data_IF_075185663766
#
_entry.id   IF_075185663766
#
_cell.length_a   1.000
_cell.length_b   1.000
_cell.length_c   1.000
_cell.angle_alpha   90.00
_cell.angle_beta   90.00
_cell.angle_gamma   90.00
#
_symmetry.space_group_name_H-M   'P 1'
#
loop_
_entity.id
_entity.type
_entity.pdbx_description
1 polymer ?
#
# COMPACT_ATOMS: atom_id res chain seq x y z
N UNK A 1 -66.56 -55.87 -10.91
CA UNK A 1 -66.94 -54.44 -10.86
C UNK A 1 -65.82 -53.91 -10.58
N UNK A 2 -64.45 -53.94 -10.93
CA UNK A 2 -63.56 -52.96 -11.50
C UNK A 2 -63.39 -51.83 -11.06
N UNK A 3 -62.11 -51.37 -10.77
CA UNK A 3 -61.34 -50.12 -10.45
C UNK A 3 -61.17 -49.75 -9.35
N UNK A 4 -59.49 -49.28 -9.22
CA UNK A 4 -58.06 -49.04 -9.44
C UNK A 4 -57.81 -48.67 -8.44
N UNK A 5 -56.45 -49.29 -8.61
CA UNK A 5 -55.25 -48.81 -9.01
C UNK A 5 -54.55 -48.49 -7.41
N UNK A 6 -53.61 -49.24 -6.84
CA UNK A 6 -51.46 -49.60 -6.95
C UNK A 6 -51.52 -47.91 -6.33
N UNK A 7 -50.76 -48.02 -5.20
CA UNK A 7 -49.72 -48.37 -4.90
C UNK A 7 -49.19 -48.27 -3.43
N UNK A 8 -48.42 -49.02 -2.83
CA UNK A 8 -47.24 -49.43 -1.38
C UNK A 8 -46.48 -47.65 -1.31
N UNK A 9 -46.40 -47.41 -0.24
CA UNK A 9 -45.26 -46.74 0.34
C UNK A 9 -45.16 -47.25 1.77
N UNK A 10 -43.31 -47.60 1.76
CA UNK A 10 -43.31 -47.60 2.67
C UNK A 10 -42.44 -46.85 3.57
N UNK A 11 -42.73 -46.91 4.99
CA UNK A 11 -41.47 -46.60 5.93
C UNK A 11 -40.15 -45.92 5.62
N UNK A 12 -40.05 -44.40 5.23
CA UNK A 12 -38.61 -44.21 5.63
C UNK A 12 -38.56 -42.82 6.88
N UNK A 13 -38.44 -43.16 7.42
CA UNK A 13 -37.72 -41.77 8.51
C UNK A 13 -36.73 -41.65 8.09
N UNK A 14 -36.22 -40.12 7.26
CA UNK A 14 -35.34 -39.64 7.33
C UNK A 14 -34.81 -39.12 8.13
N UNK A 15 -34.55 -38.79 8.97
CA UNK A 15 -33.99 -38.20 10.36
C UNK A 15 -32.86 -37.12 9.57
N UNK A 16 -32.75 -36.19 8.37
CA UNK A 16 -31.38 -35.30 8.44
C UNK A 16 -31.29 -34.53 9.33
N UNK A 17 -30.68 -34.98 10.12
CA UNK A 17 -29.67 -34.14 11.43
C UNK A 17 -28.83 -33.16 10.89
N UNK A 18 -29.63 -31.79 10.90
CA UNK A 18 -29.11 -30.70 10.24
C UNK A 18 -27.36 -30.73 11.21
N UNK A 19 -26.52 -31.72 10.59
CA UNK A 19 -24.86 -30.95 10.52
C UNK A 19 -24.80 -30.49 9.82
N UNK A 20 -25.34 -28.52 10.10
CA UNK A 20 -25.19 -26.93 9.43
C UNK A 20 -23.40 -27.54 9.55
N UNK A 21 -22.96 -27.70 8.68
CA UNK A 21 -21.28 -27.77 8.41
C UNK A 21 -21.19 -26.33 7.85
N UNK A 22 -20.60 -25.24 8.84
CA UNK A 22 -20.33 -23.84 9.02
C UNK A 22 -19.44 -23.83 7.57
N UNK A 23 -19.83 -24.18 6.61
CA UNK A 23 -19.02 -23.71 4.92
C UNK A 23 -18.73 -21.91 5.24
N UNK A 24 -17.57 -21.58 5.58
CA UNK A 24 -16.80 -20.43 4.73
C UNK A 24 -17.37 -19.91 4.04
N UNK A 25 -18.62 -18.51 5.16
CA UNK A 25 -18.79 -17.40 4.40
C UNK A 25 -18.64 -16.22 4.85
N UNK A 26 -18.12 -15.20 3.74
CA UNK A 26 -18.06 -13.68 3.81
C UNK A 26 -19.25 -13.31 4.51
N UNK A 27 -19.02 -12.95 5.75
CA UNK A 27 -20.29 -12.24 6.36
C UNK A 27 -20.97 -10.93 5.72
N UNK A 28 -21.91 -11.20 5.23
CA UNK A 28 -22.60 -10.09 5.14
C UNK A 28 -23.17 -9.39 6.09
N UNK A 29 -22.41 -7.97 6.78
CA UNK A 29 -22.60 -7.31 7.72
C UNK A 29 -23.65 -6.09 6.95
N UNK A 30 -24.75 -5.93 8.16
CA UNK A 30 -25.65 -5.01 8.08
C UNK A 30 -24.99 -3.74 9.40
N UNK A 31 -26.06 -2.46 9.45
CA UNK A 31 -25.76 -1.67 10.32
C UNK A 31 -25.99 -2.46 11.74
N UNK A 32 -26.52 -3.50 12.27
CA UNK A 32 -26.14 -3.88 13.14
C UNK A 32 -24.97 -4.40 13.93
N UNK A 33 -24.06 -4.60 12.89
CA UNK A 33 -22.34 -4.56 12.57
C UNK A 33 -21.91 -3.31 13.56
N UNK A 34 -22.36 -2.28 14.03
CA UNK A 34 -21.77 -1.59 15.25
C UNK A 34 -21.97 -1.49 16.41
N UNK A 35 -23.12 -2.51 16.69
CA UNK A 35 -23.44 -3.63 18.26
C UNK A 35 -21.93 -4.08 18.62
N UNK A 36 -21.62 -4.73 17.63
CA UNK A 36 -20.94 -5.94 17.55
C UNK A 36 -19.46 -5.72 17.28
N UNK A 37 -19.26 -4.91 16.43
CA UNK A 37 -17.63 -4.56 15.62
C UNK A 37 -16.80 -4.68 17.01
N UNK A 38 -17.28 -3.99 18.77
CA UNK A 38 -16.14 -4.50 19.37
C UNK A 38 -15.84 -6.10 20.29
N UNK A 39 -17.15 -6.44 19.32
CA UNK A 39 -16.59 -8.15 20.16
C UNK A 39 -15.34 -9.06 18.84
N UNK A 40 -14.66 -10.24 19.59
CA UNK A 40 -14.00 -10.03 18.96
C UNK A 40 -12.91 -9.82 17.55
N UNK A 41 -12.92 -10.16 16.96
CA UNK A 41 -11.87 -9.85 15.82
C UNK A 41 -12.64 -10.00 14.57
N UNK A 42 -12.53 -8.73 13.77
CA UNK A 42 -13.34 -8.42 12.50
C UNK A 42 -12.19 -8.05 11.16
N UNK A 43 -11.99 -8.92 10.49
CA UNK A 43 -11.51 -8.46 8.96
C UNK A 43 -12.81 -8.08 8.21
N UNK A 44 -12.95 -6.62 7.98
CA UNK A 44 -14.11 -6.28 7.25
C UNK A 44 -14.16 -5.23 5.45
N UNK A 45 -14.24 -6.11 4.56
CA UNK A 45 -14.44 -5.17 3.41
C UNK A 45 -15.47 -3.89 3.14
N UNK A 46 -15.43 -2.63 3.68
CA UNK A 46 -16.77 -1.78 3.19
C UNK A 46 -16.36 -1.89 1.40
N UNK A 47 -17.68 -1.62 0.68
CA UNK A 47 -17.13 -1.56 -0.44
C UNK A 47 -18.89 -1.00 -0.96
N UNK A 48 -18.86 -1.14 -2.55
CA UNK A 48 -20.40 -0.24 -3.15
C UNK A 48 -20.20 -1.28 -4.58
N UNK A 49 -21.50 -1.58 -4.97
CA UNK A 49 -22.27 -2.60 -5.26
C UNK A 49 -21.36 -2.59 -7.40
N UNK A 50 -21.27 -1.11 -7.44
CA UNK A 50 -21.11 -0.79 -8.92
C UNK A 50 -19.45 -0.28 -9.15
N UNK A 51 -18.20 -0.57 -7.84
CA UNK A 51 -17.00 -0.23 -7.63
C UNK A 51 -16.56 -1.40 -8.76
N UNK A 52 -15.90 -1.06 -10.14
CA UNK A 52 -15.04 -2.18 -10.61
C UNK A 52 -13.68 -2.57 -9.76
N UNK A 53 -13.04 -1.88 -8.75
CA UNK A 53 -12.05 -2.54 -8.10
C UNK A 53 -12.45 -3.15 -6.68
N UNK A 54 -14.01 -3.08 -6.33
CA UNK A 54 -14.37 -3.81 -5.55
C UNK A 54 -14.92 -5.21 -6.18
N UNK A 55 -15.45 -5.52 -7.46
CA UNK A 55 -15.69 -6.59 -8.08
C UNK A 55 -14.44 -7.62 -8.04
N UNK A 56 -13.33 -6.85 -8.64
CA UNK A 56 -12.17 -7.47 -9.31
C UNK A 56 -11.59 -7.74 -7.95
N UNK A 57 -11.73 -7.42 -6.27
CA UNK A 57 -11.45 -7.91 -5.22
C UNK A 57 -12.31 -9.17 -4.90
N UNK A 58 -13.49 -9.26 -4.84
CA UNK A 58 -14.37 -10.30 -4.48
C UNK A 58 -13.53 -11.60 -4.53
N UNK A 59 -13.18 -12.10 -5.82
CA UNK A 59 -12.55 -13.19 -5.49
C UNK A 59 -11.52 -13.64 -4.35
N UNK A 60 -10.39 -13.21 -3.91
CA UNK A 60 -9.43 -12.86 -3.38
C UNK A 60 -9.81 -12.71 -1.98
N UNK A 61 -11.17 -11.78 -1.57
CA UNK A 61 -12.00 -11.63 -0.63
C UNK A 61 -12.21 -13.22 -0.11
N UNK A 62 -12.95 -14.19 -1.13
CA UNK A 62 -13.71 -15.35 -0.33
C UNK A 62 -12.51 -16.29 -0.04
N UNK A 63 -11.33 -16.08 -1.25
CA UNK A 63 -9.76 -16.79 -0.37
C UNK A 63 -9.69 -16.81 0.77
N UNK A 64 -9.48 -15.54 1.36
CA UNK A 64 -9.19 -15.02 2.40
C UNK A 64 -10.17 -15.48 3.33
N UNK A 65 -11.11 -15.67 3.22
CA UNK A 65 -12.61 -16.01 4.19
C UNK A 65 -12.21 -17.48 4.28
N UNK A 66 -11.87 -18.31 3.13
CA UNK A 66 -11.58 -19.60 3.50
C UNK A 66 -10.40 -19.78 4.35
N UNK A 67 -9.31 -19.45 4.28
CA UNK A 67 -7.89 -19.20 5.15
C UNK A 67 -7.98 -19.15 6.05
N UNK A 68 -9.43 -18.02 6.84
CA UNK A 68 -9.53 -17.84 8.02
C UNK A 68 -10.32 -18.67 8.90
N UNK A 69 -10.72 -19.40 8.39
CA UNK A 69 -11.87 -20.25 8.82
C UNK A 69 -11.92 -20.96 9.98
N UNK A 70 -10.75 -21.65 10.33
CA UNK A 70 -10.55 -22.17 11.53
C UNK A 70 -9.62 -21.10 12.29
N UNK A 71 -9.48 -19.73 12.51
CA UNK A 71 -9.07 -18.87 13.14
C UNK A 71 -10.23 -17.97 13.95
N UNK A 72 -9.85 -17.55 15.26
CA UNK A 72 -11.04 -16.73 16.31
C UNK A 72 -11.41 -14.96 15.07
N UNK A 73 -10.92 -14.92 13.72
CA UNK A 73 -10.99 -13.66 13.20
C UNK A 73 -12.45 -13.60 12.18
N UNK A 74 -13.40 -12.93 12.23
CA UNK A 74 -14.52 -12.80 11.17
C UNK A 74 -14.68 -12.55 10.33
N UNK A 75 -14.54 -12.91 9.19
CA UNK A 75 -14.76 -11.99 7.66
C UNK A 75 -15.59 -11.62 7.38
N UNK A 76 -16.25 -10.16 7.36
CA UNK A 76 -17.11 -9.52 6.69
C UNK A 76 -16.80 -8.72 5.41
N UNK A 77 -18.24 -8.42 5.12
CA UNK A 77 -18.44 -7.11 4.12
C UNK A 77 -19.99 -6.38 4.53
N UNK A 78 -19.61 -5.23 4.01
CA UNK A 78 -20.39 -4.13 4.45
C UNK A 78 -20.80 -3.13 2.91
N UNK A 79 -21.57 -3.14 2.43
CA UNK A 79 -22.60 -2.37 1.56
C UNK A 79 -22.51 -0.93 2.39
N UNK A 80 -21.66 0.06 1.77
CA UNK A 80 -21.96 1.27 2.19
C UNK A 80 -22.84 2.23 1.87
N UNK A 81 -23.06 1.95 0.72
CA UNK A 81 -24.63 2.44 -0.16
C UNK A 81 -25.91 2.14 0.55
N UNK A 82 -26.01 1.38 0.75
CA UNK A 82 -27.03 0.75 1.67
C UNK A 82 -27.05 1.01 3.18
N UNK A 83 -25.63 0.41 3.78
CA UNK A 83 -25.77 1.19 5.62
C UNK A 83 -24.44 2.55 5.24
N UNK A 84 -25.30 3.66 5.14
CA UNK A 84 -24.21 4.79 5.09
C UNK A 84 -23.82 5.42 6.86
N UNK A 85 -24.35 4.97 7.47
CA UNK A 85 -24.26 5.24 9.03
C UNK A 85 -23.13 4.40 9.21
N UNK A 86 -22.91 3.17 9.00
CA UNK A 86 -22.03 2.26 9.13
C UNK A 86 -20.54 3.00 8.22
N UNK A 87 -20.58 3.52 7.09
CA UNK A 87 -19.51 4.48 6.71
C UNK A 87 -18.86 5.37 7.03
N UNK A 88 -19.93 6.22 7.69
CA UNK A 88 -19.80 7.12 8.03
C UNK A 88 -19.22 7.16 9.59
N UNK A 89 -19.25 6.07 10.05
CA UNK A 89 -18.77 5.98 11.95
C UNK A 89 -17.37 5.25 11.23
N UNK A 90 -16.80 4.43 10.33
CA UNK A 90 -15.71 3.98 10.13
C UNK A 90 -14.74 4.95 9.25
N UNK A 91 -15.28 6.34 8.68
CA UNK A 91 -14.47 7.41 8.06
C UNK A 91 -14.69 6.93 6.42
N UNK A 92 -15.20 5.98 6.06
CA UNK A 92 -15.08 5.41 4.57
C UNK A 92 -15.01 6.23 3.77
N UNK A 93 -14.08 6.71 3.00
CA UNK A 93 -13.96 7.84 2.15
C UNK A 93 -13.92 7.53 0.56
N UNK A 94 -13.23 6.09 0.36
CA UNK A 94 -13.22 5.29 -0.72
C UNK A 94 -13.47 3.84 -0.82
N UNK A 95 -13.50 3.11 -1.66
CA UNK A 95 -13.91 1.99 -2.08
C UNK A 95 -12.94 1.22 -2.98
N UNK A 96 -12.91 -0.03 -2.98
CA UNK A 96 -12.97 -0.79 -1.14
C UNK A 96 -12.18 -0.07 -0.27
N UNK A 97 -12.31 -0.37 1.49
CA UNK A 97 -12.06 0.42 2.09
C UNK A 97 -11.80 -0.98 3.19
N UNK A 98 -10.68 -1.82 3.52
CA UNK A 98 -10.56 -2.61 4.36
C UNK A 98 -9.72 -2.39 5.61
N UNK A 99 -9.81 -3.10 6.53
CA UNK A 99 -10.09 -2.80 7.80
C UNK A 99 -10.08 -4.32 8.96
N UNK A 100 -9.33 -3.85 9.45
CA UNK A 100 -8.70 -4.80 10.65
C UNK A 100 -9.36 -4.67 11.77
N UNK A 101 -10.27 -4.92 12.57
CA UNK A 101 -11.15 -4.31 14.30
C UNK A 101 -10.67 -5.08 15.21
N UNK A 102 -10.32 -4.82 16.36
CA UNK A 102 -10.19 -5.63 17.24
C UNK A 102 -10.66 -5.09 18.38
N UNK A 103 -11.76 -4.83 19.17
CA UNK A 103 -12.04 -4.05 20.39
C UNK A 103 -12.38 -2.77 20.19
N UNK A 104 -11.70 -1.88 20.52
CA UNK A 104 -11.75 -0.14 20.07
C UNK A 104 -11.39 0.16 19.08
N UNK A 105 -10.49 -0.44 18.56
CA UNK A 105 -9.58 -0.18 17.68
C UNK A 105 -9.60 -0.58 16.10
N UNK A 106 -9.37 -0.10 15.27
CA UNK A 106 -9.41 -0.03 13.32
C UNK A 106 -8.39 0.25 13.06
N UNK A 107 -7.73 -0.51 11.83
CA UNK A 107 -6.67 -0.51 10.95
C UNK A 107 -6.59 -0.56 9.71
N UNK A 108 -6.63 0.17 9.39
CA UNK A 108 -6.79 0.86 7.63
C UNK A 108 -5.76 -0.38 7.38
N UNK A 109 -6.02 -1.60 6.06
CA UNK A 109 -5.23 -2.17 4.95
C UNK A 109 -4.79 -1.13 3.89
N UNK A 110 -3.70 -0.39 4.03
CA UNK A 110 -2.81 -0.21 2.76
C UNK A 110 -2.33 -0.31 1.56
N UNK A 111 -2.16 -1.75 1.70
CA UNK A 111 -0.99 -3.05 0.70
C UNK A 111 -1.65 -3.18 -0.12
N UNK A 112 -0.75 -4.38 -1.13
CA UNK A 112 -1.73 -4.96 -2.43
C UNK A 112 -2.56 -5.77 -2.11
N UNK A 113 -3.65 -5.92 -3.01
CA UNK A 113 -4.88 -6.44 -2.30
C UNK A 113 -4.73 -7.97 -2.75
N UNK A 114 -3.52 -8.61 -2.48
CA UNK A 114 -3.06 -9.82 -2.84
C UNK A 114 -3.81 -10.63 -1.24
N UNK A 115 -3.89 -12.32 -1.71
CA UNK A 115 -4.28 -13.42 -1.23
C UNK A 115 -3.75 -13.05 0.46
N UNK A 116 -1.99 -13.03 0.08
CA UNK A 116 -1.02 -13.32 1.07
C UNK A 116 -0.70 -12.23 1.72
N UNK A 117 -0.85 -11.01 1.16
CA UNK A 117 -0.37 -10.16 1.86
C UNK A 117 -1.98 -9.60 2.99
N UNK A 118 -2.92 -9.70 2.39
CA UNK A 118 -3.99 -9.78 3.07
C UNK A 118 -4.03 -10.49 4.42
N UNK A 119 -3.58 -11.96 4.82
CA UNK A 119 -3.57 -13.12 5.63
C UNK A 119 -2.03 -12.36 6.15
N UNK A 120 -0.74 -11.89 5.61
CA UNK A 120 -0.10 -11.74 6.54
C UNK A 120 -0.35 -9.91 7.49
N UNK A 121 -1.30 -9.61 6.97
CA UNK A 121 -1.96 -8.15 7.56
C UNK A 121 -2.53 -8.80 9.01
N UNK A 122 -3.65 -9.71 8.54
CA UNK A 122 -4.44 -10.28 9.60
C UNK A 122 -3.54 -10.95 10.75
N UNK A 123 -2.81 -11.60 10.10
CA UNK A 123 -2.52 -12.78 10.79
C UNK A 123 -1.03 -11.90 12.27
N UNK A 124 -0.57 -10.58 11.36
CA UNK A 124 0.24 -9.47 12.34
C UNK A 124 -0.87 -8.92 13.12
N UNK A 125 -1.97 -8.48 13.53
CA UNK A 125 -2.62 -7.73 13.50
C UNK A 125 -3.43 -8.33 14.90
N UNK A 126 -3.52 -10.00 14.18
CA UNK A 126 -4.83 -10.87 15.43
C UNK A 126 -3.12 -10.87 16.66
N UNK A 127 -2.69 -11.09 16.67
CA UNK A 127 -1.61 -10.77 18.30
C UNK A 127 -1.40 -10.03 18.81
N UNK A 128 -0.60 -9.98 20.07
CA UNK A 128 0.01 -8.97 20.13
C UNK A 128 0.46 -7.93 19.94
N UNK A 129 1.58 -7.09 19.63
CA UNK A 129 2.08 -5.80 18.96
C UNK A 129 3.47 -6.68 18.41
N UNK A 130 3.79 -7.35 20.16
CA UNK A 130 5.09 -8.18 20.08
C UNK A 130 4.53 -9.28 20.68
N UNK A 131 5.23 -10.54 20.25
CA UNK A 131 4.90 -12.07 20.23
C UNK A 131 6.00 -12.48 20.90
N UNK A 132 5.61 -13.37 22.01
CA UNK A 132 6.51 -14.28 22.84
C UNK A 132 7.35 -15.19 21.97
N UNK A 133 8.15 -15.36 21.87
CA UNK A 133 9.09 -16.73 21.75
C UNK A 133 10.20 -17.75 22.69
N UNK A 134 9.22 -18.95 23.15
CA UNK A 134 9.66 -19.62 24.22
C UNK A 134 10.35 -20.65 23.71
N UNK A 135 10.05 -21.18 22.48
CA UNK A 135 10.92 -22.18 22.18
C UNK A 135 12.12 -21.69 21.07
N UNK A 136 13.17 -22.66 21.27
CA UNK A 136 14.36 -22.52 20.43
C UNK A 136 14.26 -22.72 18.81
N UNK A 137 13.35 -23.85 18.41
CA UNK A 137 12.94 -24.05 17.41
C UNK A 137 12.04 -23.15 16.39
N UNK A 138 11.34 -22.44 17.32
CA UNK A 138 10.15 -21.33 16.44
C UNK A 138 11.82 -20.18 15.40
N UNK A 139 12.46 -19.69 16.45
CA UNK A 139 12.84 -19.15 15.66
C UNK A 139 13.36 -19.52 13.98
N UNK A 140 13.95 -20.67 14.26
CA UNK A 140 13.77 -21.06 12.42
C UNK A 140 12.74 -21.10 11.92
N UNK A 141 11.35 -21.48 12.18
CA UNK A 141 10.26 -21.10 11.25
C UNK A 141 10.11 -19.99 11.40
N UNK A 142 10.50 -18.86 12.21
CA UNK A 142 10.29 -17.62 11.58
C UNK A 142 11.01 -17.15 10.78
N UNK A 143 12.04 -17.11 10.80
CA UNK A 143 12.94 -17.28 9.40
C UNK A 143 12.61 -17.68 8.17
N UNK A 144 12.10 -18.95 8.20
CA UNK A 144 11.54 -19.52 6.82
C UNK A 144 10.08 -18.73 6.58
N UNK A 145 9.49 -18.80 7.46
CA UNK A 145 8.20 -17.43 6.91
C UNK A 145 8.17 -16.42 7.02
N UNK A 146 8.78 -15.61 7.68
CA UNK A 146 8.86 -14.33 8.19
C UNK A 146 10.40 -13.79 7.22
N UNK A 147 10.76 -12.90 6.38
CA UNK A 147 11.70 -12.43 5.53
C UNK A 147 12.08 -11.41 6.47
N UNK A 148 11.13 -10.74 6.98
CA UNK A 148 11.74 -9.59 8.08
C UNK A 148 11.36 -9.21 9.24
N UNK A 149 11.63 -9.42 10.42
CA UNK A 149 10.77 -9.27 11.74
C UNK A 149 12.21 -8.68 12.28
N UNK A 150 11.13 -7.77 13.54
CA UNK A 150 12.43 -7.53 14.43
C UNK A 150 12.12 -8.55 16.27
N UNK A 151 13.40 -8.65 16.90
CA UNK A 151 13.19 -9.11 17.73
C UNK A 151 13.41 -8.21 19.19
N UNK A 152 13.31 -8.54 20.38
CA UNK A 152 13.82 -7.87 21.32
C UNK A 152 14.10 -8.71 22.14
N UNK A 153 15.56 -9.27 22.80
CA UNK A 153 16.10 -10.10 23.56
C UNK A 153 16.55 -9.24 25.13
N UNK A 154 16.14 -9.77 25.69
CA UNK A 154 16.65 -9.69 27.25
C UNK A 154 14.98 -9.72 28.11
N UNK A 155 14.97 -9.36 29.24
CA UNK A 155 14.14 -9.07 30.21
C UNK A 155 13.04 -7.51 29.96
N UNK A 156 11.91 -7.95 29.73
CA UNK A 156 10.63 -7.25 29.46
C UNK A 156 10.72 -5.92 30.24
N UNK A 157 11.78 -5.66 30.62
CA UNK A 157 11.71 -3.77 31.37
C UNK A 157 12.74 -2.84 31.10
N UNK A 158 12.41 -1.30 31.45
CA UNK A 158 13.25 -0.63 30.79
C UNK A 158 12.96 -0.17 29.83
N UNK A 159 14.10 1.27 29.54
CA UNK A 159 13.60 1.96 28.39
C UNK A 159 13.61 1.49 27.27
N UNK A 160 14.27 1.05 26.84
CA UNK A 160 14.68 0.33 25.68
C UNK A 160 13.27 -0.71 25.33
N UNK A 161 13.19 -1.67 26.14
CA UNK A 161 11.39 -2.44 26.35
C UNK A 161 10.15 -1.63 25.96
N UNK A 162 9.94 -0.64 26.70
CA UNK A 162 8.95 -0.27 26.53
C UNK A 162 9.10 1.17 25.18
N UNK A 163 10.24 1.60 24.72
CA UNK A 163 10.31 1.77 23.39
C UNK A 163 9.88 1.27 22.09
N UNK A 164 10.77 0.11 22.11
CA UNK A 164 10.65 -1.34 21.55
C UNK A 164 9.04 -1.54 21.18
N UNK A 165 8.05 -1.75 22.33
CA UNK A 165 6.99 -2.21 22.21
C UNK A 165 6.06 -0.99 21.72
N UNK A 166 6.16 -0.04 21.82
CA UNK A 166 6.06 1.25 21.55
C UNK A 166 5.74 1.44 20.05
N UNK A 167 6.88 1.47 19.42
CA UNK A 167 7.22 1.29 18.14
C UNK A 167 6.45 -0.27 17.47
N UNK A 168 6.65 -1.31 18.01
CA UNK A 168 5.86 -2.50 17.55
C UNK A 168 4.63 -2.00 17.65
N UNK A 169 3.46 -1.62 18.42
CA UNK A 169 2.32 -0.79 18.56
C UNK A 169 1.89 -0.50 17.04
N UNK A 170 2.73 1.15 16.82
CA UNK A 170 2.69 1.63 15.68
C UNK A 170 3.22 0.90 13.99
N UNK A 171 3.89 -0.20 14.18
CA UNK A 171 4.35 -0.33 13.23
C UNK A 171 4.06 -2.13 12.96
N UNK A 172 3.33 -2.91 13.93
CA UNK A 172 2.08 -4.05 13.44
C UNK A 172 1.91 -4.19 12.46
N UNK A 173 0.91 -2.86 12.03
CA UNK A 173 0.58 -3.23 10.58
C UNK A 173 1.35 -3.57 9.10
N UNK A 174 2.71 -3.19 9.58
CA UNK A 174 3.68 -3.01 8.65
C UNK A 174 4.96 -4.30 8.79
N UNK A 175 5.05 -4.79 9.91
CA UNK A 175 5.98 -5.98 10.61
C UNK A 175 6.01 -7.01 11.88
N UNK A 176 6.27 -7.85 11.88
CA UNK A 176 6.18 -8.56 12.81
C UNK A 176 6.81 -8.43 14.01
N UNK A 177 7.04 -8.37 15.15
CA UNK A 177 7.79 -7.80 16.36
C UNK A 177 7.69 -9.08 17.32
N UNK A 178 9.08 -9.54 17.60
CA UNK A 178 9.12 -10.84 18.48
C UNK A 178 9.63 -10.62 20.07
N UNK A 179 9.77 -11.01 21.30
CA UNK A 179 10.63 -11.02 21.75
C UNK A 179 10.80 -12.41 22.86
N UNK A 180 12.09 -12.49 22.99
CA UNK A 180 12.81 -13.63 23.51
C UNK A 180 13.87 -13.95 24.88
N UNK A 181 13.69 -14.85 24.79
CA UNK A 181 14.93 -15.16 26.21
C UNK A 181 16.72 -15.09 25.53
N UNK A 182 17.24 -14.69 26.06
CA UNK A 182 18.63 -14.33 25.59
C UNK A 182 19.34 -16.10 25.47
N UNK A 183 19.07 -17.08 26.07
CA UNK A 183 19.45 -18.31 25.44
C UNK A 183 19.02 -18.74 24.17
N UNK A 184 17.94 -18.30 23.87
CA UNK A 184 17.50 -18.30 22.80
C UNK A 184 18.12 -17.83 21.77
N UNK A 185 17.72 -16.42 21.93
CA UNK A 185 19.13 -15.53 21.03
C UNK A 185 20.30 -15.92 20.88
N UNK A 186 20.93 -16.19 21.89
CA UNK A 186 22.47 -16.44 21.93
C UNK A 186 23.09 -17.43 20.20
N UNK A 187 21.95 -18.53 20.52
CA UNK A 187 22.00 -19.99 19.69
C UNK A 187 21.56 -19.00 18.03
N UNK A 188 20.79 -18.48 17.85
CA UNK A 188 19.98 -18.47 16.42
C UNK A 188 21.03 -16.86 16.20
N UNK A 189 21.51 -15.73 16.89
CA UNK A 189 21.76 -14.60 16.41
C UNK A 189 23.10 -14.40 16.99
N UNK A 190 23.97 -15.48 18.04
CA UNK A 190 25.40 -14.93 18.57
C UNK A 190 25.13 -13.50 18.99
N UNK A 191 24.37 -13.47 20.30
CA UNK A 191 24.28 -11.97 21.05
C UNK A 191 25.49 -12.28 22.34
N UNK A 192 25.85 -11.22 22.75
CA UNK A 192 26.49 -10.69 23.29
C UNK A 192 26.40 -9.70 24.65
N UNK A 193 25.75 -8.80 24.11
CA UNK A 193 25.49 -7.90 24.67
C UNK A 193 23.77 -7.64 25.02
N UNK A 194 23.06 -7.60 26.38
CA UNK A 194 21.84 -7.65 26.49
C UNK A 194 21.33 -6.20 27.49
N UNK A 195 19.74 -5.93 27.71
CA UNK A 195 19.07 -6.06 26.08
C UNK A 195 19.17 -5.49 25.40
N UNK A 196 19.00 -5.66 24.03
CA UNK A 196 19.26 -5.60 22.90
C UNK A 196 17.87 -6.16 21.46
N UNK A 197 17.72 -4.39 20.69
CA UNK A 197 16.74 -4.69 19.69
C UNK A 197 17.89 -5.38 18.40
N UNK A 198 17.25 -6.10 18.20
CA UNK A 198 17.67 -6.49 16.34
C UNK A 198 17.02 -6.53 15.37
N UNK A 199 17.01 -6.86 14.15
CA UNK A 199 16.44 -7.37 12.71
C UNK A 199 17.09 -7.94 12.43
N UNK A 200 15.49 -9.17 12.05
CA UNK A 200 16.94 -10.38 11.33
C UNK A 200 15.85 -10.05 9.60
N UNK A 201 16.91 -9.46 8.79
CA UNK A 201 16.41 -9.31 7.23
C UNK A 201 17.12 -10.32 6.32
N UNK A 202 17.02 -10.53 5.02
CA UNK A 202 18.18 -11.10 4.42
C UNK A 202 19.29 -12.64 4.85
N UNK A 203 18.32 -13.22 5.33
CA UNK A 203 19.34 -14.31 6.27
C UNK A 203 20.15 -14.11 7.20
N UNK A 204 20.41 -12.88 6.93
CA UNK A 204 21.39 -12.12 8.47
C UNK A 204 20.79 -11.17 9.88
N UNK A 205 21.12 -10.81 10.32
CA UNK A 205 20.88 -9.51 11.77
C UNK A 205 21.35 -8.73 11.70
N UNK A 206 21.01 -7.67 12.12
CA UNK A 206 21.25 -6.51 12.17
C UNK A 206 20.82 -5.57 13.76
N UNK A 207 21.69 -5.30 14.40
CA UNK A 207 21.22 -4.50 16.16
C UNK A 207 21.07 -3.02 15.85
N UNK A 208 20.28 -2.59 16.32
CA UNK A 208 19.88 -1.30 17.04
C UNK A 208 21.21 -0.80 17.45
N UNK A 209 21.63 0.22 17.12
CA UNK A 209 23.02 0.96 17.05
C UNK A 209 23.54 1.54 18.47
N UNK A 210 22.98 1.33 19.26
CA UNK A 210 22.42 1.67 20.46
C UNK A 210 22.52 0.85 22.03
N UNK A 211 23.43 -0.66 21.71
CA UNK A 211 22.86 -1.57 22.68
C UNK A 211 23.70 -1.29 23.75
N UNK A 212 24.89 -0.63 24.10
CA UNK A 212 25.75 -0.24 25.26
C UNK A 212 25.38 0.57 25.87
N UNK A 213 24.70 1.76 25.27
CA UNK A 213 24.71 3.15 25.95
C UNK A 213 23.44 3.42 25.97
N UNK A 214 22.59 2.68 26.19
CA UNK A 214 20.97 3.29 26.46
C UNK A 214 20.63 4.35 27.95
N UNK A 215 21.87 4.40 28.89
CA UNK A 215 21.34 4.62 30.19
C UNK A 215 22.31 5.94 29.80
N UNK A 216 22.74 6.56 28.84
CA UNK A 216 23.12 7.90 28.52
C UNK A 216 22.19 8.96 27.67
N UNK A 217 21.56 7.92 27.02
CA UNK A 217 20.54 8.69 26.27
C UNK A 217 19.19 8.93 26.78
N UNK A 218 18.49 10.21 26.30
CA UNK A 218 17.21 10.84 26.42
C UNK A 218 16.31 10.52 26.24
N UNK A 219 15.15 9.22 27.10
CA UNK A 219 13.92 9.11 26.73
C UNK A 219 13.59 9.39 25.15
N UNK A 220 13.29 10.43 24.56
CA UNK A 220 12.89 11.28 23.72
C UNK A 220 13.87 10.97 22.21
N UNK A 221 15.20 11.11 22.26
CA UNK A 221 15.91 10.91 21.55
C UNK A 221 16.14 9.21 21.01
N UNK A 222 16.10 8.47 22.37
CA UNK A 222 15.94 6.89 22.17
C UNK A 222 14.28 6.30 21.03
N UNK A 223 13.49 7.15 21.26
CA UNK A 223 12.11 6.89 20.78
C UNK A 223 12.10 6.89 19.05
N UNK A 224 12.98 8.58 18.76
CA UNK A 224 13.33 9.20 17.75
C UNK A 224 13.94 7.86 16.61
N UNK A 225 14.98 7.95 17.63
CA UNK A 225 16.06 6.67 16.62
C UNK A 225 15.70 5.44 16.49
N UNK A 226 14.77 4.56 17.67
CA UNK A 226 14.31 3.76 17.19
C UNK A 226 13.17 3.15 16.58
N UNK A 227 12.50 4.12 16.08
CA UNK A 227 11.19 4.31 15.38
C UNK A 227 11.75 4.79 13.98
N UNK A 228 12.69 5.55 14.03
CA UNK A 228 13.63 5.70 12.83
C UNK A 228 14.34 4.25 11.86
N UNK A 229 14.78 3.84 13.23
CA UNK A 229 15.22 2.75 12.61
C UNK A 229 14.02 1.56 12.03
N UNK A 230 13.38 1.24 12.95
CA UNK A 230 12.54 0.45 12.29
C UNK A 230 11.88 0.60 11.60
N UNK A 231 11.67 2.14 11.18
CA UNK A 231 10.71 2.66 9.19
C UNK A 231 12.04 2.37 8.23
N UNK A 232 13.14 2.16 9.02
CA UNK A 232 13.99 1.83 7.70
C UNK A 232 14.73 0.90 7.46
N UNK A 233 14.14 -0.13 8.14
CA UNK A 233 14.69 -1.57 8.60
C UNK A 233 13.53 -2.62 7.90
N UNK A 234 12.35 -2.08 8.07
CA UNK A 234 11.53 -2.94 7.72
C UNK A 234 11.28 -3.29 6.42
N UNK A 235 12.49 -2.87 5.57
CA UNK A 235 12.08 -2.71 3.94
C UNK A 235 12.83 -3.63 3.77
N UNK A 236 13.12 -5.27 2.66
CA UNK A 236 13.97 -5.59 1.94
C UNK A 236 14.94 -4.53 1.22
N UNK A 237 16.41 -4.98 0.83
CA UNK A 237 17.48 -4.03 0.49
C UNK A 237 16.70 -3.50 -1.00
N UNK A 238 16.21 -4.27 -1.76
CA UNK A 238 15.40 -4.23 -2.92
C UNK A 238 13.92 -4.96 -3.45
N UNK A 239 13.07 -4.55 -2.40
CA UNK A 239 11.76 -4.62 -3.06
C UNK A 239 11.32 -4.20 -4.44
N UNK A 240 10.29 -4.71 -4.31
CA UNK A 240 9.52 -4.30 -5.60
C UNK A 240 8.43 -3.08 -5.05
N UNK A 241 8.19 -1.87 -5.80
CA UNK A 241 7.92 -0.64 -5.29
C UNK A 241 6.42 -0.73 -6.00
N UNK A 242 5.60 -0.12 -5.23
CA UNK A 242 3.99 -0.02 -6.22
C UNK A 242 3.39 1.27 -5.46
N UNK A 243 2.34 1.52 -6.00
CA UNK A 243 1.76 2.53 -6.11
C UNK A 243 1.35 2.64 -4.53
N UNK A 244 0.82 1.38 -3.88
CA UNK A 244 0.21 1.06 -2.59
C UNK A 244 1.54 1.38 -1.53
N UNK A 245 2.67 1.13 -1.54
CA UNK A 245 3.89 1.05 -0.80
C UNK A 245 4.46 1.96 -0.77
N UNK A 246 4.77 2.67 -1.89
CA UNK A 246 5.85 4.15 -2.40
C UNK A 246 5.25 4.92 -1.17
N UNK A 247 4.76 5.38 -0.84
CA UNK A 247 4.61 6.48 0.08
C UNK A 247 5.02 6.02 1.80
N UNK A 248 5.29 4.74 2.06
CA UNK A 248 5.75 3.99 2.87
C UNK A 248 7.17 4.01 2.68
N UNK A 249 7.62 4.07 1.85
CA UNK A 249 9.17 3.89 1.32
C UNK A 249 9.80 5.17 0.94
N UNK A 250 8.83 6.21 0.97
CA UNK A 250 9.11 7.70 0.84
C UNK A 250 9.64 7.96 2.62
N UNK A 251 8.38 7.81 3.18
CA UNK A 251 8.39 8.30 4.14
C UNK A 251 10.18 8.01 5.27
N UNK A 252 10.74 6.93 5.07
CA UNK A 252 12.17 6.63 5.00
C UNK A 252 13.14 7.99 5.06
N UNK A 253 13.17 8.76 4.07
CA UNK A 253 13.45 10.10 3.78
C UNK A 253 14.74 9.89 3.01
N UNK A 254 15.38 8.80 2.44
CA UNK A 254 16.06 8.20 1.60
C UNK A 254 15.78 8.83 0.35
N UNK A 255 16.68 8.84 0.20
CA UNK A 255 16.56 8.75 -1.71
C UNK A 255 16.50 7.02 -2.04
N UNK A 256 15.07 7.63 -3.27
CA UNK A 256 14.42 6.23 -3.57
C UNK A 256 14.85 5.71 -4.93
N UNK A 257 15.99 4.74 -5.13
CA UNK A 257 16.38 4.52 -6.36
C UNK A 257 15.55 3.49 -6.64
N UNK A 258 14.81 3.24 -8.56
CA UNK A 258 14.01 2.70 -8.84
C UNK A 258 14.43 2.32 -9.93
N UNK A 259 15.04 0.75 -10.15
CA UNK A 259 15.06 -0.11 -11.64
C UNK A 259 13.77 -0.07 -12.03
N UNK A 260 13.28 0.43 -13.05
CA UNK A 260 12.27 0.42 -13.85
C UNK A 260 12.25 -0.43 -15.06
N UNK A 261 11.33 -1.46 -14.94
CA UNK A 261 10.91 -2.65 -16.17
C UNK A 261 9.31 -2.99 -16.23
N UNK A 262 9.04 -3.64 -16.91
CA UNK A 262 7.76 -3.88 -17.92
C UNK A 262 7.25 -5.66 -17.26
N UNK A 263 6.50 -5.29 -16.54
CA UNK A 263 5.41 -6.91 -16.31
C UNK A 263 4.93 -6.92 -17.64
N UNK A 264 4.90 -8.20 -18.13
CA UNK A 264 3.34 -8.50 -18.71
C UNK A 264 1.93 -9.38 -17.77
N UNK A 265 0.99 -9.34 -18.44
CA UNK A 265 0.05 -9.92 -17.65
C UNK A 265 -0.12 -11.16 -16.97
N UNK A 266 1.15 -11.47 -16.93
CA UNK A 266 1.66 -13.06 -16.37
C UNK A 266 2.51 -12.66 -15.11
N UNK A 267 2.80 -11.12 -15.05
CA UNK A 267 4.10 -11.10 -14.30
C UNK A 267 5.44 -11.59 -14.77
N UNK A 268 5.49 -11.46 -15.77
CA UNK A 268 7.07 -11.90 -16.47
C UNK A 268 7.78 -11.05 -17.12
N UNK A 269 8.95 -10.76 -16.62
CA UNK A 269 9.78 -9.65 -17.50
C UNK A 269 10.56 -10.37 -18.45
N UNK A 270 10.64 -9.30 -19.64
CA UNK A 270 11.37 -9.58 -20.88
C UNK A 270 12.71 -9.80 -20.50
N UNK A 271 13.86 -10.98 -20.95
CA UNK A 271 14.73 -11.69 -20.54
C UNK A 271 16.16 -9.99 -20.15
N UNK A 272 15.95 -9.36 -21.06
CA UNK A 272 16.73 -7.96 -21.12
C UNK A 272 16.66 -6.89 -20.08
N UNK A 273 15.36 -6.93 -19.80
CA UNK A 273 15.16 -6.00 -18.64
C UNK A 273 15.59 -7.18 -17.06
N UNK A 274 14.61 -8.16 -17.03
CA UNK A 274 15.34 -8.85 -16.39
C UNK A 274 16.91 -8.82 -15.74
N UNK A 275 17.77 -8.85 -16.31
CA UNK A 275 19.11 -8.70 -16.43
C UNK A 275 19.48 -7.58 -16.19
N UNK A 276 19.23 -6.14 -16.39
CA UNK A 276 18.93 -5.29 -16.28
C UNK A 276 18.49 -4.88 -14.23
N UNK A 277 17.58 -5.59 -14.26
CA UNK A 277 16.99 -5.41 -12.84
C UNK A 277 17.58 -5.95 -11.60
N UNK A 278 18.30 -7.36 -12.53
CA UNK A 278 18.92 -8.47 -11.33
C UNK A 278 19.99 -7.86 -11.14
N UNK A 279 21.10 -6.99 -12.15
CA UNK A 279 22.03 -6.26 -11.99
C UNK A 279 22.20 -5.05 -10.95
N UNK A 280 21.15 -4.56 -10.81
CA UNK A 280 21.01 -3.81 -9.65
C UNK A 280 20.65 -4.28 -8.67
N UNK A 281 19.86 -5.14 -8.52
CA UNK A 281 19.94 -5.88 -7.15
C UNK A 281 21.11 -6.65 -6.67
N UNK A 282 22.07 -7.06 -7.59
CA UNK A 282 23.75 -7.50 -7.25
C UNK A 282 24.43 -6.74 -6.80
N UNK A 283 23.97 -5.10 -7.54
CA UNK A 283 25.06 -3.97 -7.09
C UNK A 283 24.62 -3.40 -5.54
N UNK A 284 23.44 -3.23 -5.53
CA UNK A 284 22.77 -3.24 -3.97
C UNK A 284 23.35 -3.95 -2.63
N UNK A 285 23.00 -4.93 -3.17
CA UNK A 285 23.11 -5.81 -1.73
C UNK A 285 24.70 -6.41 -1.71
N UNK A 286 25.77 -6.12 -2.72
CA UNK A 286 27.17 -6.08 -2.57
C UNK A 286 28.03 -4.65 -2.34
N UNK A 287 27.26 -3.75 -1.91
CA UNK A 287 27.73 -1.79 -1.78
C UNK A 287 26.49 -1.78 -0.57
N UNK A 288 25.65 -2.72 -0.29
CA UNK A 288 24.84 -2.04 1.17
C UNK A 288 25.52 -1.38 1.89
N UNK A 289 26.63 -1.16 2.61
CA UNK A 289 27.19 -0.44 3.35
C UNK A 289 27.50 0.57 3.17
N UNK A 290 27.56 1.08 1.85
CA UNK A 290 27.85 2.13 1.20
C UNK A 290 26.60 3.20 0.94
N UNK A 291 26.03 2.59 0.77
CA UNK A 291 24.07 3.22 0.09
C UNK A 291 23.27 2.89 1.36
N UNK A 292 22.76 2.41 1.44
CA UNK A 292 22.00 1.78 2.95
C UNK A 292 21.53 3.23 3.47
N UNK A 293 22.41 4.24 4.40
CA UNK A 293 22.36 5.14 4.96
C UNK A 293 21.67 6.07 4.13
N UNK A 294 21.54 6.11 3.13
CA UNK A 294 21.27 7.66 2.64
C UNK A 294 20.24 7.30 1.10
N UNK A 295 20.32 6.05 0.52
CA UNK A 295 19.49 5.55 -0.59
C UNK A 295 18.59 4.13 -0.16
N UNK A 296 18.03 4.05 -0.64
CA UNK A 296 16.67 2.99 -0.46
C UNK A 296 16.53 2.63 -1.81
N UNK A 297 16.83 1.25 -2.34
CA UNK A 297 16.79 0.68 -3.32
C UNK A 297 15.56 -0.13 -3.67
N UNK A 298 14.80 -0.25 -4.84
CA UNK A 298 13.58 -1.10 -5.32
C UNK A 298 13.52 -0.78 -6.52
N UNK A 299 12.42 -1.19 -7.46
CA UNK A 299 12.25 -2.32 -8.65
C UNK A 299 10.43 -1.65 -8.47
N UNK A 300 10.21 -1.13 -10.06
CA UNK A 300 9.00 -1.19 -10.25
C UNK A 300 8.68 -1.72 -11.65
N UNK A 301 7.72 -2.88 -11.72
CA UNK A 301 7.15 -3.28 -12.73
C UNK A 301 6.20 -2.89 -13.85
N UNK A 302 5.51 -2.03 -13.31
CA UNK A 302 4.44 -1.26 -13.84
C UNK A 302 5.11 0.22 -13.80
N UNK A 303 5.36 0.86 -15.18
CA UNK A 303 6.07 2.38 -15.62
C UNK A 303 5.44 2.81 -15.39
N UNK A 304 3.96 3.26 -15.44
CA UNK A 304 3.75 4.46 -14.81
C UNK A 304 3.37 5.10 -13.91
N UNK A 305 3.89 4.42 -12.47
CA UNK A 305 4.71 4.64 -11.43
C UNK A 305 5.84 5.86 -11.34
N UNK A 306 7.09 5.15 -12.41
CA UNK A 306 7.85 6.11 -12.84
C UNK A 306 7.61 6.69 -13.90
N UNK A 307 6.74 7.35 -14.77
CA UNK A 307 6.47 8.28 -15.67
C UNK A 307 5.28 9.19 -15.01
N UNK A 308 4.52 9.02 -14.07
CA UNK A 308 4.16 10.03 -13.18
C UNK A 308 5.26 10.72 -12.43
N UNK A 309 6.58 10.22 -12.00
CA UNK A 309 7.41 10.71 -11.32
C UNK A 309 8.13 11.67 -12.34
N UNK A 310 8.45 11.09 -13.03
CA UNK A 310 9.69 11.98 -14.63
C UNK A 310 8.70 13.19 -14.95
N UNK A 311 7.08 12.63 -15.14
CA UNK A 311 6.25 13.37 -15.85
C UNK A 311 6.31 13.07 -17.32
N UNK A 312 7.31 12.00 -17.60
CA UNK A 312 7.61 12.00 -18.89
C UNK A 312 7.01 10.25 -19.34
N UNK A 313 7.15 9.81 -20.50
CA UNK A 313 6.74 8.40 -21.05
C UNK A 313 8.85 7.82 -21.11
N UNK A 314 8.86 6.91 -20.09
CA UNK A 314 10.12 6.52 -19.68
C UNK A 314 10.19 5.21 -20.66
N UNK A 315 11.33 4.69 -21.77
CA UNK A 315 11.44 3.76 -22.00
C UNK A 315 11.99 2.46 -21.22
N UNK A 316 11.89 1.51 -21.14
CA UNK A 316 12.27 -0.06 -19.88
C UNK A 316 13.33 -0.56 -20.85
N UNK A 317 14.23 -1.23 -20.11
CA UNK A 317 14.53 -0.64 -18.94
C UNK A 317 15.09 0.67 -18.46
N UNK A 318 14.99 1.28 -17.41
CA UNK A 318 15.65 2.81 -16.78
C UNK A 318 15.55 2.95 -15.57
N UNK A 319 16.93 3.63 -15.16
CA UNK A 319 17.17 4.06 -13.49
C UNK A 319 16.45 5.35 -13.30
N UNK A 320 15.86 5.09 -12.20
CA UNK A 320 15.39 6.86 -12.06
C UNK A 320 15.60 6.44 -10.33
N UNK A 321 16.18 7.93 -9.75
CA UNK A 321 16.77 8.53 -8.31
C UNK A 321 15.57 9.90 -8.10
N UNK A 322 14.75 9.30 -6.86
CA UNK A 322 13.52 10.50 -6.21
C UNK A 322 14.20 10.43 -5.17
N UNK A 323 14.83 12.32 -5.11
CA UNK A 323 14.36 12.79 -3.75
C UNK A 323 12.68 12.86 -2.94
N UNK A 324 12.75 11.70 -1.42
CA UNK A 324 11.42 12.02 -1.29
C UNK A 324 10.99 12.97 -0.24
N UNK A 325 11.51 14.38 -0.53
CA UNK A 325 11.96 15.40 0.81
C UNK A 325 11.61 16.44 -0.62
N UNK A 326 12.18 16.08 -1.91
CA UNK A 326 11.96 16.99 -2.67
C UNK A 326 10.86 17.21 -3.50
N UNK A 327 10.53 16.15 -3.63
CA UNK A 327 10.12 15.45 -4.97
C UNK A 327 10.77 15.78 -6.16
N UNK A 328 12.13 16.05 -6.00
CA UNK A 328 13.02 16.11 -7.31
C UNK A 328 13.81 14.52 -7.76
N UNK A 329 13.98 14.77 -9.17
CA UNK A 329 14.36 13.37 -9.51
C UNK A 329 15.37 13.39 -10.39
N UNK A 330 16.12 12.62 -10.56
CA UNK A 330 17.39 12.38 -11.50
C UNK A 330 17.14 11.09 -12.14
N UNK A 331 17.66 11.34 -13.43
CA UNK A 331 17.83 9.69 -14.33
C UNK A 331 19.16 9.90 -15.26
N UNK A 332 20.05 8.91 -15.28
CA UNK A 332 21.18 8.75 -15.74
C UNK A 332 21.34 9.82 -16.93
N UNK A 333 22.42 10.33 -17.63
CA UNK A 333 22.85 10.60 -19.30
C UNK A 333 22.85 9.05 -19.69
N UNK A 334 23.62 8.29 -19.52
CA UNK A 334 23.87 7.23 -20.19
C UNK A 334 22.57 6.39 -20.45
N UNK A 335 22.97 5.30 -22.32
CA UNK A 335 21.64 4.56 -22.45
C UNK A 335 21.56 3.57 -21.55
N UNK A 336 20.02 3.08 -20.92
CA UNK A 336 20.23 2.07 -19.47
C UNK A 336 20.41 0.86 -19.96
N UNK A 337 20.64 0.26 -21.19
CA UNK A 337 21.14 -1.22 -22.16
C UNK A 337 22.50 -1.20 -22.19
N UNK A 338 22.90 -0.14 -21.72
CA UNK A 338 24.51 -0.05 -21.31
C UNK A 338 25.03 0.69 -19.98
N UNK A 339 24.19 0.17 -18.99
CA UNK A 339 24.55 0.64 -17.95
C UNK A 339 24.86 -0.24 -17.17
N UNK A 340 26.15 -0.09 -16.94
CA UNK A 340 27.47 -0.80 -15.74
C UNK A 340 27.06 -0.49 -14.21
N UNK A 341 27.16 -1.14 -13.42
CA UNK A 341 27.37 -1.23 -12.10
C UNK A 341 28.29 0.02 -11.61
N UNK A 342 29.55 0.47 -12.31
CA UNK A 342 29.95 1.53 -12.48
C UNK A 342 29.63 2.59 -12.50
N UNK A 343 28.83 2.91 -14.00
CA UNK A 343 27.91 3.73 -13.88
C UNK A 343 26.87 4.14 -13.18
N UNK A 344 26.16 3.08 -12.04
CA UNK A 344 25.47 3.21 -11.21
C UNK A 344 25.85 4.01 -9.96
N UNK A 345 27.59 3.58 -9.63
CA UNK A 345 28.36 4.16 -8.32
C UNK A 345 28.80 5.74 -9.00
N UNK A 346 28.78 6.12 -10.29
CA UNK A 346 29.21 7.45 -10.47
C UNK A 346 28.33 8.00 -10.32
N UNK A 347 26.97 7.50 -10.77
CA UNK A 347 25.50 8.30 -11.29
C UNK A 347 25.07 8.76 -9.51
N UNK A 348 25.49 7.92 -8.75
CA UNK A 348 25.15 7.76 -7.33
C UNK A 348 25.85 8.60 -6.29
N UNK A 349 27.11 8.54 -6.55
CA UNK A 349 28.06 10.00 -6.00
C UNK A 349 27.91 11.58 -6.85
N UNK A 350 27.11 11.37 -8.09
CA UNK A 350 27.19 12.70 -8.49
C UNK A 350 26.06 13.24 -7.94
N UNK A 351 24.87 12.79 -7.67
CA UNK A 351 23.58 13.22 -6.71
C UNK A 351 24.37 13.03 -5.29
N UNK A 352 24.29 12.50 -4.88
CA UNK A 352 25.58 12.77 -3.44
C UNK A 352 26.49 14.08 -3.23
N UNK A 353 27.03 14.58 -4.59
CA UNK A 353 27.57 15.44 -4.57
C UNK A 353 27.07 16.64 -4.93
N UNK A 354 25.48 17.01 -5.57
CA UNK A 354 24.65 17.91 -5.83
C UNK A 354 25.12 18.15 -7.26
N UNK A 355 25.76 17.12 -8.24
CA UNK A 355 26.30 17.84 -9.39
C UNK A 355 25.39 17.30 -10.95
N UNK A 356 24.81 16.31 -10.28
CA UNK A 356 23.32 15.33 -11.07
C UNK A 356 22.47 16.16 -11.50
N UNK A 357 21.58 16.07 -12.96
CA UNK A 357 21.08 17.32 -13.21
C UNK A 357 19.57 16.93 -12.45
N UNK A 358 18.64 18.17 -12.05
CA UNK A 358 17.55 17.56 -11.01
C UNK A 358 16.42 18.26 -11.40
N UNK A 359 15.36 17.44 -12.18
CA UNK A 359 13.96 17.50 -12.45
C UNK A 359 13.06 17.74 -11.73
N UNK A 360 11.54 17.90 -11.97
CA UNK A 360 10.82 17.94 -11.31
C UNK A 360 10.58 19.12 -9.97
N UNK A 361 10.59 18.79 -8.55
CA UNK A 361 9.94 19.19 -7.54
C UNK A 361 8.70 19.42 -7.15
N UNK A 362 8.88 20.95 -5.75
CA UNK A 362 7.78 21.05 -5.72
C UNK A 362 7.04 22.40 -5.45
N UNK A 363 7.86 22.83 -6.96
CA UNK A 363 7.03 24.53 -6.91
C UNK A 363 5.91 24.65 -7.77
N UNK A 364 5.15 25.57 -7.39
CA UNK A 364 3.71 25.65 -7.74
C UNK A 364 3.98 25.66 -9.25
N UNK A 365 4.64 25.94 -10.35
CA UNK A 365 4.50 25.73 -11.73
C UNK A 365 4.58 24.33 -11.94
N UNK A 366 5.51 23.72 -11.33
CA UNK A 366 5.55 22.02 -11.76
C UNK A 366 4.37 21.27 -10.67
N UNK A 367 3.75 21.72 -9.81
CA UNK A 367 2.88 20.67 -9.31
C UNK A 367 1.36 21.16 -10.25
N UNK A 368 1.15 21.98 -10.96
CA UNK A 368 0.43 22.17 -11.52
C UNK A 368 0.79 21.32 -13.22
N UNK A 369 1.93 21.47 -13.76
CA UNK A 369 2.25 20.40 -14.42
C UNK A 369 1.82 19.14 -14.39
N UNK A 370 2.14 18.22 -13.22
CA UNK A 370 1.92 17.29 -12.99
C UNK A 370 1.07 17.15 -12.76
N UNK A 371 -0.43 17.64 -12.10
CA UNK A 371 -1.34 17.43 -12.35
C UNK A 371 -2.55 17.52 -13.46
N UNK A 372 -1.78 18.18 -14.40
CA UNK A 372 -2.47 18.69 -15.86
C UNK A 372 -1.77 17.13 -16.47
N UNK A 373 -0.66 16.44 -16.63
CA UNK A 373 -0.11 15.27 -16.60
C UNK A 373 -0.77 14.02 -16.54
N UNK A 374 -1.03 14.06 -15.10
CA UNK A 374 -1.80 12.77 -15.01
C UNK A 374 -3.34 12.70 -14.91
N UNK A 375 -3.89 14.21 -15.13
CA UNK A 375 -5.56 14.19 -15.63
C UNK A 375 -5.01 13.93 -17.26
N UNK A 376 -4.18 14.51 -18.09
CA UNK A 376 -3.65 14.01 -19.57
C UNK A 376 -4.08 12.37 -19.43
N UNK A 377 -2.87 11.85 -19.22
CA UNK A 377 -2.77 10.72 -18.90
C UNK A 377 -4.06 9.44 -18.41
N UNK A 378 -4.77 9.75 -17.34
CA UNK A 378 -6.14 9.49 -17.19
C UNK A 378 -7.06 9.44 -17.99
N UNK A 379 -6.69 10.30 -18.56
CA UNK A 379 -7.80 10.90 -19.53
C UNK A 379 -7.88 9.61 -20.84
N UNK A 380 -6.55 9.77 -21.05
CA UNK A 380 -6.23 8.69 -22.55
C UNK A 380 -6.04 7.42 -21.51
N UNK A 381 -5.75 6.58 -20.74
CA UNK A 381 -6.35 5.50 -20.37
C UNK A 381 -7.65 5.25 -20.33
N UNK A 382 -8.41 6.35 -19.83
CA UNK A 382 -9.62 5.68 -19.61
C UNK A 382 -10.79 5.82 -21.14
N UNK A 383 -10.26 6.92 -22.03
CA UNK A 383 -10.16 6.57 -23.62
C UNK A 383 -10.09 5.50 -23.98
N UNK A 384 -8.82 4.76 -24.32
CA UNK A 384 -8.54 3.36 -24.33
C UNK A 384 -9.16 2.09 -23.93
N UNK A 385 -9.72 2.41 -22.88
CA UNK A 385 -10.28 1.30 -21.54
C UNK A 385 -11.87 1.16 -22.36
N UNK A 386 -12.13 2.52 -22.55
CA UNK A 386 -13.81 2.22 -23.08
C UNK A 386 -14.25 3.68 -23.73
N UNK A 387 -14.12 4.19 -24.75
CA UNK A 387 -14.27 5.73 -25.09
C UNK A 387 -15.80 5.59 -24.91
N UNK A 388 -16.61 5.00 -25.86
CA UNK A 388 -18.23 5.18 -25.93
C UNK A 388 -18.15 5.96 -24.05
N UNK A 389 -18.03 5.11 -22.74
CA UNK A 389 -18.54 5.78 -21.96
C UNK A 389 -17.51 7.31 -21.82
N UNK A 390 -16.04 7.02 -21.81
CA UNK A 390 -15.28 8.01 -21.55
C UNK A 390 -16.16 9.55 -22.34
N UNK A 391 -16.66 9.20 -23.86
CA UNK A 391 -16.94 10.34 -24.57
C UNK A 391 -18.32 10.60 -24.35
N UNK A 392 -19.14 10.39 -23.56
CA UNK A 392 -20.74 10.72 -22.22
C UNK A 392 -20.30 11.41 -21.22
N UNK A 393 -19.51 10.56 -20.85
CA UNK A 393 -18.88 11.44 -19.19
C UNK A 393 -18.10 12.37 -19.18
N UNK A 394 -17.73 13.06 -20.25
CA UNK A 394 -16.87 14.43 -20.48
C UNK A 394 -17.56 15.34 -21.38
N UNK A 395 -18.17 14.56 -22.79
CA UNK A 395 -19.00 15.39 -23.49
C UNK A 395 -20.58 16.13 -23.20
N UNK A 396 -20.92 15.41 -22.44
CA UNK A 396 -22.36 15.79 -22.17
C UNK A 396 -22.08 17.17 -21.10
N UNK A 397 -21.48 16.63 -20.28
CA UNK A 397 -20.85 18.11 -19.25
C UNK A 397 -20.09 19.69 -20.08
N UNK A 398 -19.68 18.74 -21.12
CA UNK A 398 -18.92 20.17 -21.98
C UNK A 398 -20.11 20.52 -22.84
N UNK A 399 -20.86 19.99 -23.00
CA UNK A 399 -21.42 20.19 -24.02
C UNK A 399 -22.52 21.13 -23.41
N UNK A 400 -23.48 20.77 -22.08
CA UNK A 400 -23.99 21.82 -21.27
C UNK A 400 -23.04 22.81 -21.50
N UNK A 401 -21.91 22.92 -20.85
CA UNK A 401 -21.04 24.28 -20.37
C UNK A 401 -20.92 25.17 -21.65
N UNK A 402 -20.88 24.49 -23.02
CA UNK A 402 -20.41 25.05 -23.95
C UNK A 402 -21.98 25.55 -24.40
N UNK A 403 -23.08 25.03 -24.01
CA UNK A 403 -24.17 25.46 -24.59
C UNK A 403 -24.78 27.11 -23.53
N UNK A 404 -24.27 26.49 -22.16
CA UNK A 404 -24.50 27.69 -20.94
C UNK A 404 -23.69 28.87 -21.02
N UNK A 405 -22.10 28.64 -21.76
CA UNK A 405 -21.47 29.78 -22.00
C UNK A 405 -21.75 30.67 -23.19
N UNK A 406 -21.94 29.93 -24.36
CA UNK A 406 -22.64 30.63 -25.67
C UNK A 406 -24.21 31.25 -25.53
N UNK A 407 -24.56 30.67 -24.49
CA UNK A 407 -26.07 31.46 -23.88
C UNK A 407 -25.88 32.92 -22.95
N UNK A 408 -24.42 32.89 -22.26
CA UNK A 408 -23.83 33.81 -21.48
C UNK A 408 -23.39 35.25 -22.41
N UNK A 409 -22.34 34.29 -23.64
CA UNK A 409 -21.51 35.22 -24.61
C UNK A 409 -22.88 36.13 -25.42
N UNK A 410 -23.80 34.92 -25.73
CA UNK A 410 -24.72 36.02 -26.50
C UNK A 410 -25.91 36.71 -26.24
N UNK A 411 -26.28 36.68 -24.83
CA UNK A 411 -27.03 37.50 -23.79
C UNK A 411 -26.52 39.08 -23.75
N UNK A 412 -25.19 39.27 -23.72
CA UNK A 412 -25.13 40.05 -24.00
C UNK A 412 -24.96 41.29 -24.93
N UNK A 413 -25.04 40.40 -26.32
CA UNK A 413 -24.95 40.65 -27.91
C UNK A 413 -26.15 41.36 -27.95
N UNK A 414 -27.41 40.90 -27.53
CA UNK A 414 -28.68 41.45 -27.36
C UNK A 414 -29.26 42.76 -26.98
N UNK A 415 -28.90 42.37 -25.91
CA UNK A 415 -29.20 44.03 -24.65
C UNK A 415 -28.29 44.78 -25.22
N UNK A 416 -27.01 44.74 -26.02
CA UNK A 416 -26.64 45.78 -26.55
C UNK A 416 -26.47 46.43 -27.74
N UNK A 417 -28.14 45.89 -28.34
CA UNK A 417 -28.88 46.22 -29.82
C UNK A 417 -29.97 47.00 -29.00
N UNK A 418 -30.61 46.80 -28.00
CA UNK A 418 -31.40 47.65 -27.67
C UNK A 418 -31.65 49.49 -26.94
N UNK A 419 -29.82 49.17 -26.42
CA UNK A 419 -29.60 50.50 -26.35
C UNK A 419 -28.88 51.34 -27.13
N UNK A 420 -28.63 51.34 -28.62
CA UNK A 420 -28.45 51.86 -29.36
C UNK A 420 -29.77 52.68 -30.29
N UNK A 421 -31.13 52.01 -29.67
CA UNK A 421 -32.11 52.59 -30.16
C UNK A 421 -33.31 53.12 -29.36
N UNK A 422 -32.62 53.74 -28.45
CA UNK A 422 -33.30 55.36 -27.79
C UNK A 422 -33.48 56.39 -27.96
N UNK A 423 -34.18 57.53 -29.14
CA UNK A 423 -33.74 58.48 -29.67
C UNK A 423 -33.64 59.49 -28.62
N UNK A 424 -32.68 60.13 -28.95
CA UNK A 424 -32.63 61.64 -28.19
C UNK A 424 -33.30 62.72 -28.06
N UNK A 425 -34.06 62.70 -26.93
CA UNK A 425 -35.23 63.58 -27.21
C UNK A 425 -34.51 65.17 -27.28
N UNK A 426 -34.43 65.77 -28.64
CA UNK A 426 -34.11 67.43 -28.76
C UNK A 426 -35.53 67.87 -27.75
N UNK A 427 -34.98 68.67 -26.84
CA UNK A 427 -35.68 69.52 -26.47
C UNK A 427 -35.71 70.72 -27.30
N UNK A 428 -36.96 71.02 -27.69
CA UNK A 428 -37.44 72.99 -28.47
C UNK A 428 -37.98 73.61 -27.78
N UNK A 429 -37.63 75.12 -27.58
CA UNK A 429 -38.25 75.36 -26.55
C UNK A 429 -39.40 76.58 -27.28
#
# INVERSE_FOLDING_TARGET
>A
MLCNQWKCFLFLVFAFAATTADSSRVLELSDRFLDVRNEGQWFVKFYAPWCAHCKKLEPVWAHVAQALYNTNIRVGRVDCTRFSAVAQAFRVSAYPTIMFIKGPYDYVYTGDRTKEDLLHFVNRMSGPPVQQVTRPDSIDILKANNPIFFTYVGKQDGILWDVFYSAAESYQPHGYFYATSVEIAKRHFGIDTVPAALVYKERSHYYFPYSDNFDLLEPAHLNESLFRWVNEERFPTFPKVTRSNIHHIVQTKKYLVLAVVEENKLSEIAAHEQEFRDMVEIFVHKNKQKYHGRFQFGWVGTPDLAHSIAMDTLATPHLIVLNASTNEHHIPEDDPLQLTPEAIELFLDSIHNQTAPTFGGNSLPVRIYRAWFEAKTSLYDMWLGNPVLTSVLFGLPLGFLSLIMYSICCADILDAEEEEDEPRHEKKE
#
